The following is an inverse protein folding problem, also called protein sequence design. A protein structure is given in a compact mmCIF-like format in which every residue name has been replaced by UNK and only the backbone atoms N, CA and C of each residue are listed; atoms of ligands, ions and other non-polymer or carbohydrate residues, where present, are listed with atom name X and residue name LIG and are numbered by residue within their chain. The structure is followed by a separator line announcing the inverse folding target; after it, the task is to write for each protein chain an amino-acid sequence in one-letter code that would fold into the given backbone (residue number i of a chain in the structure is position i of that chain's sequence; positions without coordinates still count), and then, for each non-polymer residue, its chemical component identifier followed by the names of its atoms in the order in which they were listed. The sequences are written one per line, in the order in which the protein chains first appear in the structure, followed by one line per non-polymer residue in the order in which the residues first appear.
data_IF_841435098986
#
_entry.id   IF_841435098986
#
_cell.length_a   1.000
_cell.length_b   1.000
_cell.length_c   1.000
_cell.angle_alpha   90.00
_cell.angle_beta   90.00
_cell.angle_gamma   90.00
#
_symmetry.space_group_name_H-M   'P 1'
#
loop_
_entity.id
_entity.type
_entity.pdbx_description
1 polymer ?
#
# COMPACT_ATOMS: atom_id res chain seq x y z
N UNK A 1 -19.94 -14.91 6.62
CA UNK A 1 -19.39 -13.85 6.29
C UNK A 1 -17.79 -13.68 6.85
N UNK A 2 -17.95 -14.25 8.00
CA UNK A 2 -16.31 -14.78 9.05
C UNK A 2 -16.03 -15.73 8.70
N UNK A 3 -16.56 -17.06 8.48
CA UNK A 3 -16.52 -18.13 8.13
C UNK A 3 -15.17 -18.10 7.23
N UNK A 4 -14.65 -17.28 5.84
CA UNK A 4 -13.81 -17.20 4.96
C UNK A 4 -12.91 -17.09 5.30
N UNK A 5 -12.24 -16.38 6.65
CA UNK A 5 -11.28 -15.64 7.04
C UNK A 5 -10.66 -16.66 8.00
N UNK A 6 -11.88 -17.60 8.84
CA UNK A 6 -10.86 -18.89 9.62
C UNK A 6 -10.46 -19.79 9.12
N UNK A 7 -11.03 -20.01 7.69
CA UNK A 7 -10.69 -21.17 6.56
C UNK A 7 -8.45 -20.71 6.16
N UNK A 8 -8.47 -19.74 6.02
CA UNK A 8 -7.10 -18.94 5.87
C UNK A 8 -5.98 -19.59 7.04
N UNK A 9 -5.95 -20.93 6.79
CA UNK A 9 -4.72 -21.01 7.76
C UNK A 9 -3.84 -19.91 8.13
N UNK A 10 -3.17 -19.60 9.31
CA UNK A 10 -2.81 -19.04 10.66
C UNK A 10 -1.82 -18.37 9.17
N UNK A 11 -2.18 -16.77 9.05
CA UNK A 11 -1.20 -16.11 7.93
C UNK A 11 0.44 -16.31 8.41
N UNK A 12 1.36 -16.45 7.91
CA UNK A 12 2.80 -16.55 7.68
C UNK A 12 3.16 -15.54 8.47
N UNK A 13 2.80 -14.14 7.86
CA UNK A 13 3.29 -12.92 8.88
C UNK A 13 2.71 -13.15 10.29
N UNK A 14 1.39 -13.47 10.94
CA UNK A 14 1.03 -13.48 11.99
C UNK A 14 2.21 -14.84 12.95
N UNK A 15 2.59 -16.06 12.54
CA UNK A 15 3.35 -16.86 13.06
C UNK A 15 4.55 -16.10 13.14
N UNK A 16 5.06 -15.45 12.37
CA UNK A 16 6.03 -14.33 12.78
C UNK A 16 6.12 -13.41 14.30
N UNK A 17 5.07 -13.02 13.80
CA UNK A 17 4.77 -11.91 14.72
C UNK A 17 4.29 -12.56 16.18
N UNK A 18 3.53 -13.95 16.01
CA UNK A 18 3.93 -14.82 17.13
C UNK A 18 5.00 -14.94 17.92
N UNK A 19 5.91 -15.46 17.63
CA UNK A 19 7.20 -16.00 17.95
C UNK A 19 8.21 -14.75 18.77
N UNK A 20 7.94 -13.63 17.88
CA UNK A 20 8.11 -12.05 18.58
C UNK A 20 7.43 -11.55 19.63
N UNK A 21 6.37 -11.95 20.02
CA UNK A 21 5.38 -11.54 21.06
C UNK A 21 5.73 -10.81 22.04
N UNK A 22 6.98 -11.37 22.91
CA UNK A 22 7.63 -10.73 24.06
C UNK A 22 8.46 -9.58 23.82
N UNK A 23 8.78 -9.15 22.61
CA UNK A 23 9.85 -8.56 21.96
C UNK A 23 9.18 -7.09 21.83
N UNK A 24 9.91 -5.91 21.95
CA UNK A 24 9.65 -4.92 22.02
C UNK A 24 10.20 -3.90 20.24
N UNK A 25 8.50 -3.60 19.87
CA UNK A 25 8.99 -3.88 18.38
C UNK A 25 8.59 -1.68 17.91
N UNK A 26 9.70 -1.60 17.29
CA UNK A 26 9.65 -0.42 16.41
C UNK A 26 9.31 -0.50 15.21
N UNK A 27 7.65 0.08 15.18
CA UNK A 27 7.10 0.20 14.15
C UNK A 27 7.27 1.05 12.93
N UNK A 28 7.96 1.21 12.09
CA UNK A 28 8.56 2.12 10.43
C UNK A 28 6.99 2.58 9.98
N UNK A 29 6.52 3.62 9.85
CA UNK A 29 5.62 4.12 9.12
C UNK A 29 5.81 5.16 8.01
N UNK A 30 6.32 4.67 6.62
CA UNK A 30 6.43 5.94 5.89
C UNK A 30 5.43 5.78 5.53
N UNK A 31 5.19 7.53 5.33
CA UNK A 31 3.88 8.55 5.09
C UNK A 31 3.73 8.44 3.47
N UNK A 32 2.34 8.26 3.74
CA UNK A 32 1.60 7.62 2.19
C UNK A 32 0.22 8.14 2.57
N UNK A 33 -1.07 7.39 1.42
CA UNK A 33 -2.02 8.13 0.81
C UNK A 33 -3.18 7.69 2.25
N UNK A 34 -3.89 7.52 1.48
CA UNK A 34 -5.31 7.02 2.06
C UNK A 34 -5.75 5.56 2.29
N UNK A 35 -4.99 4.81 1.46
CA UNK A 35 -5.20 3.58 0.89
C UNK A 35 -3.74 2.95 2.18
N UNK A 36 -2.69 3.97 1.94
CA UNK A 36 -1.78 3.20 3.09
C UNK A 36 -2.06 3.33 4.64
N UNK A 37 -3.32 4.44 4.84
CA UNK A 37 -3.44 4.06 6.22
C UNK A 37 -4.37 3.03 6.78
N UNK A 38 -4.89 2.29 5.64
CA UNK A 38 -5.47 0.92 5.52
C UNK A 38 -4.36 -0.06 5.92
N UNK A 39 -3.85 -0.19 5.25
CA UNK A 39 -2.44 -0.90 5.64
C UNK A 39 -2.05 -1.20 7.20
N UNK A 40 -1.81 0.37 7.55
CA UNK A 40 -0.87 0.84 8.86
C UNK A 40 -2.42 0.52 9.97
N UNK A 41 -3.70 0.49 10.01
CA UNK A 41 -4.52 0.02 10.82
C UNK A 41 -4.87 -1.18 10.64
N UNK A 42 -4.32 -2.13 9.67
CA UNK A 42 -4.91 -3.09 10.14
C UNK A 42 -3.75 -4.29 10.00
N UNK A 43 -2.23 -3.49 9.90
CA UNK A 43 -1.20 -3.85 10.82
C UNK A 43 -1.62 -3.80 12.52
N UNK A 44 -1.31 -2.20 13.35
CA UNK A 44 -1.36 -1.91 14.16
C UNK A 44 -3.09 -3.01 15.09
N UNK A 45 -3.65 -2.88 14.29
CA UNK A 45 -4.58 -4.02 14.58
C UNK A 45 -4.24 -5.20 14.88
N UNK A 46 -3.78 -5.78 14.05
CA UNK A 46 -3.11 -6.90 14.70
C UNK A 46 -2.12 -7.28 15.55
N UNK A 47 -1.41 -6.43 15.96
CA UNK A 47 0.15 -6.09 16.86
C UNK A 47 -1.12 -6.04 18.36
N UNK A 48 -1.99 -5.56 18.20
CA UNK A 48 -2.69 -5.21 19.21
C UNK A 48 -3.35 -6.40 19.65
N UNK A 49 -4.14 -7.72 18.86
CA UNK A 49 -4.86 -8.42 19.32
C UNK A 49 -4.16 -9.13 19.83
N UNK A 50 -2.23 -9.43 19.16
CA UNK A 50 -1.40 -10.48 19.77
C UNK A 50 -0.57 -9.60 20.90
N UNK A 51 -0.89 -8.37 21.25
CA UNK A 51 -0.54 -7.96 22.76
C UNK A 51 0.99 -7.75 22.61
N UNK A 52 1.32 -7.08 21.65
CA UNK A 52 2.72 -6.76 20.98
C UNK A 52 2.95 -5.49 21.37
N UNK A 53 4.31 -5.35 22.33
CA UNK A 53 4.10 -3.78 23.05
C UNK A 53 5.08 -3.38 21.27
N UNK A 54 4.88 -1.93 20.86
CA UNK A 54 5.50 -1.69 20.02
C UNK A 54 4.79 0.34 20.35
N UNK A 55 6.13 1.12 19.68
CA UNK A 55 6.32 1.96 18.99
C UNK A 55 6.00 2.39 17.77
N UNK A 56 5.26 3.03 17.52
CA UNK A 56 5.45 4.08 15.78
C UNK A 56 6.32 5.00 15.73
N UNK A 57 7.11 4.70 14.66
CA UNK A 57 8.00 6.27 14.34
C UNK A 57 7.44 6.26 12.86
N UNK A 58 7.19 7.73 12.46
CA UNK A 58 6.71 7.96 11.24
C UNK A 58 7.88 8.26 10.47
N UNK A 59 8.08 7.73 9.83
CA UNK A 59 9.53 8.21 8.44
C UNK A 59 8.77 8.72 7.34
N UNK A 60 9.50 9.63 6.91
CA UNK A 60 9.26 10.57 5.81
C UNK A 60 10.68 10.39 4.85
N UNK A 61 9.51 9.40 3.69
CA UNK A 61 11.19 8.65 3.07
C UNK A 61 11.74 9.59 2.41
N UNK A 62 12.47 9.82 1.28
CA UNK A 62 13.31 10.84 0.77
C UNK A 62 12.22 10.96 -0.72
N UNK A 63 11.66 10.10 -1.06
CA UNK A 63 11.11 10.61 -2.68
C UNK A 63 9.92 11.46 -2.05
N UNK A 64 9.17 11.06 -0.80
CA UNK A 64 8.01 11.89 0.22
C UNK A 64 8.28 13.01 0.10
N UNK A 65 9.54 13.44 1.23
CA UNK A 65 10.56 14.92 0.85
C UNK A 65 10.41 15.42 -0.47
N UNK A 66 11.10 14.81 -1.25
CA UNK A 66 10.80 15.32 -3.13
C UNK A 66 9.94 16.12 -3.60
N UNK A 67 8.53 15.32 -3.18
CA UNK A 67 7.44 15.18 -3.96
C UNK A 67 6.72 16.67 -2.94
N UNK A 68 6.81 16.87 -1.42
CA UNK A 68 6.32 17.82 -1.20
C UNK A 68 7.03 19.21 -1.49
N UNK A 69 8.23 19.09 -1.43
CA UNK A 69 9.39 20.43 -2.05
C UNK A 69 8.87 20.77 -3.54
N UNK A 70 8.27 19.41 -4.54
CA UNK A 70 7.96 20.00 -5.97
C UNK A 70 6.65 20.66 -5.80
N UNK A 71 5.80 20.21 -5.35
CA UNK A 71 4.41 20.81 -4.84
C UNK A 71 4.24 22.21 -4.14
N UNK A 72 5.79 22.29 -3.22
CA UNK A 72 5.43 23.69 -2.52
C UNK A 72 6.12 24.57 -3.63
N UNK A 73 7.21 24.55 -4.50
CA UNK A 73 7.40 25.17 -5.61
C UNK A 73 6.77 25.40 -6.64
N UNK A 74 5.82 24.27 -6.95
CA UNK A 74 4.59 24.50 -7.92
C UNK A 74 3.75 25.62 -7.39
N UNK A 75 3.21 25.82 -5.95
CA UNK A 75 2.69 26.74 -5.07
C UNK A 75 3.27 28.27 -5.60
N UNK A 76 4.69 28.36 -5.58
CA UNK A 76 5.21 29.69 -5.78
C UNK A 76 5.33 29.59 -7.01
N UNK A 77 4.17 29.25 -8.20
CA UNK A 77 4.51 29.49 -9.49
C UNK A 77 5.90 29.90 -10.04
N UNK A 78 6.88 29.35 -9.59
CA UNK A 78 8.18 29.01 -10.06
C UNK A 78 8.00 27.78 -11.19
N UNK A 79 7.96 28.60 -12.45
CA UNK A 79 7.59 27.72 -13.38
C UNK A 79 8.57 27.90 -14.78
N UNK A 80 9.07 26.57 -15.34
CA UNK A 80 10.18 26.88 -16.16
C UNK A 80 11.73 26.63 -15.80
N UNK A 81 12.53 27.33 -16.43
CA UNK A 81 14.09 26.44 -16.14
C UNK A 81 14.68 26.84 -14.82
N UNK A 82 14.16 27.53 -13.92
CA UNK A 82 14.80 27.66 -12.57
C UNK A 82 14.19 27.15 -11.83
N UNK A 83 13.01 26.15 -11.89
CA UNK A 83 12.30 24.81 -11.26
C UNK A 83 13.42 24.31 -11.38
N UNK A 84 13.75 23.79 -12.76
CA UNK A 84 14.49 22.38 -13.32
C UNK A 84 16.11 22.43 -12.92
N UNK A 85 16.65 24.00 -12.33
CA UNK A 85 18.03 24.25 -11.89
C UNK A 85 17.88 23.88 -10.86
N UNK A 86 16.83 24.38 -9.45
CA UNK A 86 16.75 24.12 -8.25
C UNK A 86 16.45 22.95 -8.03
N UNK A 87 16.04 21.62 -8.99
CA UNK A 87 15.82 20.65 -8.52
C UNK A 87 17.14 20.01 -8.67
N UNK A 88 17.91 20.01 -9.60
CA UNK A 88 19.52 19.91 -10.01
C UNK A 88 20.00 20.34 -8.72
N UNK A 89 20.27 21.10 -8.02
CA UNK A 89 20.83 21.98 -7.38
C UNK A 89 20.46 21.22 -5.80
N UNK A 90 19.38 21.02 -5.59
CA UNK A 90 18.73 21.19 -4.51
C UNK A 90 19.09 19.80 -4.05
N UNK A 91 18.77 18.89 -5.07
CA UNK A 91 18.68 17.27 -5.00
C UNK A 91 20.12 16.59 -4.47
N UNK A 92 20.63 17.33 -4.78
CA UNK A 92 22.50 16.34 -4.26
C UNK A 92 22.75 16.82 -2.98
N UNK A 93 22.29 18.23 -3.08
CA UNK A 93 23.15 19.11 -1.20
C UNK A 93 21.94 18.20 -0.40
N UNK A 94 20.21 18.32 -0.71
CA UNK A 94 19.19 17.38 0.44
C UNK A 94 20.29 16.13 0.10
N UNK A 95 20.36 15.27 -0.64
CA UNK A 95 20.92 13.87 -0.17
C UNK A 95 21.79 14.02 0.60
N UNK A 96 22.86 14.95 0.68
CA UNK A 96 24.24 15.04 1.38
C UNK A 96 23.34 15.49 2.82
N UNK A 97 22.85 16.33 3.27
CA UNK A 97 22.09 16.62 4.54
C UNK A 97 21.15 15.36 4.95
N UNK A 98 20.72 14.53 4.26
CA UNK A 98 19.59 13.72 4.87
C UNK A 98 20.11 12.65 4.74
N UNK A 99 21.38 12.21 4.50
CA UNK A 99 21.80 10.84 4.51
C UNK A 99 22.71 11.22 6.24
N UNK A 100 23.07 12.03 6.48
CA UNK A 100 23.52 12.54 8.02
C UNK A 100 22.31 12.78 9.05
N UNK A 101 21.42 12.65 8.90
CA UNK A 101 19.78 13.34 9.59
C UNK A 101 19.24 12.18 10.21
N UNK A 102 18.72 11.34 9.29
CA UNK A 102 17.37 10.76 9.21
C UNK A 102 17.63 8.94 9.96
N UNK A 103 17.29 8.85 11.27
CA UNK A 103 17.62 7.61 11.89
C UNK A 103 16.71 7.25 12.04
N UNK A 104 16.04 5.86 11.70
CA UNK A 104 15.12 4.92 12.34
C UNK A 104 16.06 4.13 13.47
N UNK A 105 16.21 4.99 14.88
CA UNK A 105 16.33 4.17 15.94
C UNK A 105 15.86 4.06 17.07
N UNK A 106 15.76 3.48 18.12
CA UNK A 106 15.19 3.37 18.88
C UNK A 106 15.83 2.16 19.78
N UNK A 107 16.78 2.44 21.10
CA UNK A 107 18.02 1.70 21.41
C UNK A 107 17.41 0.28 22.41
N UNK A 108 15.78 0.42 22.37
CA UNK A 108 14.88 -0.36 23.04
C UNK A 108 14.41 -1.67 22.11
N UNK A 109 14.42 -1.18 21.24
CA UNK A 109 13.90 -2.08 20.04
C UNK A 109 14.21 -3.41 20.33
N UNK A 110 13.86 -4.64 19.89
CA UNK A 110 14.38 -5.84 19.90
C UNK A 110 13.76 -6.46 18.13
N UNK A 111 12.69 -5.97 18.01
CA UNK A 111 12.41 -5.98 15.97
C UNK A 111 12.04 -4.37 15.80
N UNK A 112 12.91 -4.64 14.60
CA UNK A 112 12.18 -3.10 13.55
C UNK A 112 11.47 -3.81 12.32
N UNK A 113 9.73 -3.14 12.14
CA UNK A 113 8.44 -3.59 11.39
C UNK A 113 8.78 -2.51 10.45
N UNK A 114 9.14 -3.18 9.20
CA UNK A 114 8.81 -1.87 8.26
C UNK A 114 6.96 -1.86 7.90
N UNK A 115 6.16 -0.99 7.71
CA UNK A 115 4.70 -1.33 7.28
C UNK A 115 4.49 -1.65 5.83
N UNK A 116 3.99 -2.37 5.43
CA UNK A 116 3.72 -3.22 3.89
C UNK A 116 3.35 -1.85 3.09
N UNK A 117 2.91 -2.30 1.67
CA UNK A 117 2.46 -1.47 0.73
C UNK A 117 3.41 -2.06 -0.37
N UNK A 118 3.65 -0.84 -1.21
CA UNK A 118 4.60 -1.46 -2.81
C UNK A 118 5.76 0.14 -2.70
N UNK A 119 6.26 0.38 -1.59
CA UNK A 119 7.33 1.80 -1.65
C UNK A 119 9.03 0.58 -2.22
N UNK A 120 8.66 -0.51 -1.44
CA UNK A 120 10.10 -0.79 -2.09
C UNK A 120 10.58 -1.34 -3.52
N UNK A 121 10.05 -0.99 -4.71
CA UNK A 121 9.96 -0.95 -5.56
C UNK A 121 10.75 -0.34 -6.96
N UNK A 122 10.65 -0.46 -7.84
CA UNK A 122 11.55 0.56 -9.20
C UNK A 122 10.49 1.61 -8.99
N UNK A 123 9.35 1.24 -9.37
CA UNK A 123 8.50 2.64 -9.33
C UNK A 123 8.21 3.54 -8.41
N UNK A 124 8.67 3.64 -7.23
CA UNK A 124 8.59 4.43 -6.35
C UNK A 124 10.14 4.61 -5.55
N UNK A 125 10.75 3.56 -5.72
CA UNK A 125 12.40 3.98 -5.12
C UNK A 125 12.74 4.25 -3.60
N UNK A 126 11.64 4.23 -2.37
CA UNK A 126 11.50 4.50 -1.33
C UNK A 126 12.75 3.26 -0.46
N UNK A 127 13.87 3.30 -1.20
CA UNK A 127 15.08 2.28 -0.68
C UNK A 127 15.82 2.92 0.77
N UNK A 128 16.01 3.99 1.05
CA UNK A 128 16.46 5.12 1.95
C UNK A 128 15.68 4.41 2.93
N UNK A 129 14.47 4.28 3.39
CA UNK A 129 13.79 3.68 4.81
C UNK A 129 14.24 2.07 5.00
N UNK A 130 15.03 1.16 4.47
CA UNK A 130 15.41 0.26 4.06
C UNK A 130 16.60 0.47 4.46
N UNK A 131 17.81 1.17 4.02
CA UNK A 131 18.91 1.12 4.38
C UNK A 131 18.90 2.09 6.04
N UNK A 132 18.18 2.85 5.86
CA UNK A 132 18.31 3.22 7.38
C UNK A 132 17.79 2.18 8.27
N UNK A 133 16.39 1.52 8.46
CA UNK A 133 16.48 0.40 8.91
C UNK A 133 17.61 -0.53 9.30
N UNK A 134 18.03 -1.27 8.08
CA UNK A 134 19.29 -2.17 8.60
C UNK A 134 20.23 -1.25 9.55
N UNK A 135 20.66 -0.60 8.90
CA UNK A 135 22.22 0.42 9.37
C UNK A 135 21.63 0.48 11.02
N UNK A 136 20.84 1.25 11.02
CA UNK A 136 20.91 1.87 12.40
C UNK A 136 20.44 1.08 13.27
N UNK A 137 19.68 -0.38 13.16
CA UNK A 137 19.23 -1.31 13.94
C UNK A 137 20.27 -2.96 14.05
N UNK A 138 21.98 -2.85 13.82
CA UNK A 138 22.32 -4.32 13.66
C UNK A 138 21.88 -5.05 14.40
N UNK A 139 21.05 -5.49 15.14
CA UNK A 139 20.99 -6.16 16.30
C UNK A 139 19.34 -6.23 16.43
N UNK A 140 18.61 -5.80 15.61
CA UNK A 140 16.96 -6.31 15.89
C UNK A 140 17.02 -7.20 14.44
N UNK A 141 15.80 -7.94 14.87
CA UNK A 141 14.79 -8.74 13.79
C UNK A 141 14.22 -7.36 12.85
N UNK A 142 14.86 -7.90 11.61
CA UNK A 142 13.91 -6.51 10.52
C UNK A 142 12.95 -7.55 9.94
N UNK A 143 11.43 -7.21 10.35
CA UNK A 143 10.46 -7.39 9.32
C UNK A 143 9.78 -6.55 8.59
N UNK A 144 9.86 -6.65 7.63
CA UNK A 144 8.97 -6.42 6.42
C UNK A 144 7.66 -6.81 6.15
N UNK A 145 6.74 -5.77 6.34
CA UNK A 145 5.33 -6.46 6.68
C UNK A 145 5.10 -6.16 4.85
N UNK A 146 3.75 -7.03 4.68
CA UNK A 146 3.54 -7.50 2.95
C UNK A 146 3.62 -6.46 2.22
N UNK A 147 4.35 -6.28 1.32
CA UNK A 147 4.93 -5.73 0.11
C UNK A 147 4.44 -6.32 -0.99
N UNK A 148 4.21 -5.57 -2.63
CA UNK A 148 4.64 -5.71 -3.38
C UNK A 148 6.31 -5.03 -4.06
N UNK A 149 6.89 -6.08 -4.28
CA UNK A 149 8.02 -6.11 -4.66
C UNK A 149 8.31 -5.95 -6.57
N UNK A 150 8.82 -4.90 -6.96
CA UNK A 150 8.89 -5.09 -8.93
C UNK A 150 10.39 -4.08 -9.06
N UNK A 151 11.04 -4.95 -9.74
CA UNK A 151 12.54 -4.70 -10.02
C UNK A 151 12.95 -4.74 -10.94
N UNK A 152 13.44 -3.89 -12.06
CA UNK A 152 14.01 -4.02 -13.22
C UNK A 152 15.72 -5.06 -13.48
N UNK A 153 15.93 -4.82 -12.29
CA UNK A 153 17.40 -5.72 -11.82
C UNK A 153 17.12 -6.61 -10.39
N UNK A 154 18.71 -7.03 -10.48
CA UNK A 154 18.73 -8.13 -9.48
C UNK A 154 19.64 -7.28 -8.62
N UNK A 155 19.54 -6.17 -8.83
CA UNK A 155 20.77 -5.81 -7.19
C UNK A 155 20.02 -5.60 -6.07
N UNK A 156 18.14 -6.02 -5.78
CA UNK A 156 17.65 -5.27 -4.39
C UNK A 156 18.45 -6.48 -3.49
N UNK A 157 19.23 -7.92 -3.42
CA UNK A 157 19.71 -8.28 -2.50
C UNK A 157 21.04 -8.22 -2.35
N UNK A 158 21.51 -7.04 -2.39
CA UNK A 158 23.33 -6.23 -2.18
C UNK A 158 22.59 -5.26 -1.10
N UNK A 159 21.70 -4.53 -0.91
CA UNK A 159 21.29 -4.10 0.43
C UNK A 159 21.50 -4.80 2.03
N UNK A 160 20.98 -6.19 1.47
CA UNK A 160 21.58 -7.48 2.83
C UNK A 160 22.85 -7.93 3.15
N UNK A 161 23.49 -8.08 1.91
CA UNK A 161 24.67 -8.47 1.80
C UNK A 161 25.74 -8.22 3.15
N UNK A 162 25.82 -6.91 3.44
CA UNK A 162 26.59 -6.72 4.76
C UNK A 162 25.75 -6.65 5.96
N UNK A 163 24.26 -7.15 5.94
CA UNK A 163 23.55 -7.60 7.45
C UNK A 163 24.00 -8.50 8.00
N UNK A 164 24.37 -8.81 9.46
CA UNK A 164 23.89 -9.82 9.75
C UNK A 164 22.96 -10.26 10.69
N UNK A 165 21.60 -9.39 10.67
CA UNK A 165 20.75 -9.26 11.46
C UNK A 165 19.49 -10.47 10.82
N UNK A 166 18.56 -10.84 11.77
CA UNK A 166 17.59 -11.89 10.66
C UNK A 166 16.45 -11.15 10.31
N UNK A 167 16.36 -11.62 8.71
CA UNK A 167 15.42 -10.57 7.85
C UNK A 167 14.50 -11.26 7.41
N UNK A 168 13.05 -11.05 7.90
CA UNK A 168 11.94 -11.37 6.89
C UNK A 168 11.38 -10.47 6.08
N UNK A 169 11.20 -10.90 4.73
CA UNK A 169 10.38 -10.34 3.59
C UNK A 169 9.14 -10.92 3.40
N UNK A 170 8.12 -10.06 3.59
CA UNK A 170 7.10 -10.40 3.16
C UNK A 170 6.47 -10.00 1.98
N UNK A 171 5.70 -10.61 1.13
CA UNK A 171 5.07 -10.87 -0.05
C UNK A 171 3.76 -10.56 0.20
N UNK A 172 3.12 -9.91 -0.82
CA UNK A 172 1.56 -10.02 -0.55
C UNK A 172 0.73 -10.04 -1.48
N UNK A 173 1.74 -11.04 -2.83
CA UNK A 173 1.47 -11.70 -3.92
C UNK A 173 2.23 -12.62 -4.68
N UNK A 174 2.11 -13.69 -5.25
CA UNK A 174 2.90 -14.71 -6.01
C UNK A 174 3.82 -14.24 -6.36
N UNK A 175 3.69 -13.09 -7.59
CA UNK A 175 4.65 -12.61 -8.48
C UNK A 175 6.17 -12.28 -7.88
N UNK A 176 5.50 -10.90 -6.80
CA UNK A 176 6.63 -10.76 -5.85
C UNK A 176 7.25 -11.78 -5.19
N UNK A 177 6.69 -12.82 -4.29
CA UNK A 177 7.13 -13.78 -4.25
C UNK A 177 8.24 -14.79 -5.18
N UNK A 178 7.62 -15.19 -6.24
CA UNK A 178 8.65 -15.92 -7.15
C UNK A 178 9.57 -15.11 -7.55
N UNK A 179 9.24 -13.46 -7.59
CA UNK A 179 10.64 -12.37 -8.13
C UNK A 179 11.75 -12.92 -6.91
N UNK A 180 11.22 -12.24 -5.80
CA UNK A 180 12.13 -12.85 -4.97
C UNK A 180 13.21 -13.94 -4.62
N UNK A 181 12.32 -15.19 -5.11
CA UNK A 181 12.78 -16.60 -4.77
C UNK A 181 13.40 -16.72 -6.13
N UNK A 182 13.94 -15.85 -7.19
CA UNK A 182 14.52 -16.24 -8.26
C UNK A 182 15.64 -15.11 -7.89
N UNK A 183 15.90 -14.91 -7.19
CA UNK A 183 16.84 -13.81 -6.75
C UNK A 183 18.10 -14.73 -5.46
N UNK A 184 19.09 -14.67 -5.19
CA UNK A 184 20.12 -14.33 -4.09
C UNK A 184 20.22 -13.68 -3.25
N UNK A 185 19.66 -14.12 -2.29
CA UNK A 185 19.75 -13.62 -0.83
C UNK A 185 21.08 -14.29 0.07
N UNK A 186 21.51 -13.44 1.25
CA UNK A 186 21.91 -13.83 2.23
C UNK A 186 21.34 -14.76 2.80
N UNK A 187 22.12 -15.57 3.58
CA UNK A 187 20.90 -16.70 4.67
C UNK A 187 20.18 -16.61 5.31
N UNK A 188 20.34 -15.03 5.94
CA UNK A 188 19.39 -14.76 7.11
C UNK A 188 18.60 -13.43 6.68
N UNK A 189 18.36 -13.95 5.59
CA UNK A 189 16.51 -13.25 4.30
C UNK A 189 15.79 -14.49 4.27
N UNK A 190 14.85 -14.07 5.03
CA UNK A 190 13.70 -15.34 4.61
C UNK A 190 12.61 -14.42 3.61
N UNK A 191 12.46 -14.93 2.43
CA UNK A 191 11.32 -15.29 2.08
C UNK A 191 10.00 -15.73 2.04
N UNK A 192 8.64 -14.69 2.76
CA UNK A 192 7.51 -14.99 2.92
C UNK A 192 6.43 -14.18 2.02
N UNK A 193 5.15 -15.12 1.85
CA UNK A 193 4.15 -14.84 1.64
C UNK A 193 3.16 -14.85 2.72
N UNK A 194 2.46 -13.42 2.55
CA UNK A 194 1.05 -13.05 3.02
C UNK A 194 0.15 -12.26 2.74
N UNK A 195 -0.84 -11.86 3.26
CA UNK A 195 -2.14 -11.08 2.86
C UNK A 195 -1.84 -10.07 3.03
N UNK A 196 -2.16 -8.76 2.34
CA UNK A 196 -2.39 -7.29 2.72
C UNK A 196 -2.55 -7.48 4.19
N UNK A 197 -2.00 -6.22 5.08
CA UNK A 197 -2.97 -6.21 5.86
C UNK A 197 -3.62 -5.23 6.35
N UNK A 198 -4.14 -4.74 5.22
CA UNK A 198 -5.38 -4.12 5.43
C UNK A 198 -6.53 -5.16 5.16
N UNK A 199 -6.43 -6.25 5.00
CA UNK A 199 -7.52 -7.25 4.87
C UNK A 199 -7.38 -8.06 6.45
N UNK A 200 -6.85 -7.62 7.64
CA UNK A 200 -6.83 -7.67 8.72
C UNK A 200 -8.19 -7.07 9.86
N UNK A 201 -8.69 -5.85 8.75
CA UNK A 201 -9.69 -5.04 9.37
C UNK A 201 -11.02 -5.67 9.13
N UNK A 202 -12.26 -5.55 9.91
CA UNK A 202 -13.66 -6.56 9.43
C UNK A 202 -14.47 -5.08 9.13
N UNK A 203 -15.51 -5.56 8.59
CA UNK A 203 -16.65 -4.09 8.21
C UNK A 203 -16.85 -3.47 9.33
N UNK A 204 -16.74 -3.81 10.55
CA UNK A 204 -17.27 -3.37 11.80
C UNK A 204 -16.25 -2.00 12.18
N UNK A 205 -14.79 -2.25 11.43
CA UNK A 205 -14.01 -1.06 12.47
C UNK A 205 -14.28 0.31 11.55
N UNK A 206 -15.50 0.18 10.77
CA UNK A 206 -15.80 1.26 9.75
C UNK A 206 -17.19 1.59 10.08
N UNK A 207 -17.27 3.23 10.44
CA UNK A 207 -18.29 3.65 10.42
C UNK A 207 -19.04 4.45 9.32
N UNK A 208 -19.83 4.09 9.12
CA UNK A 208 -20.25 4.45 7.16
C UNK A 208 -21.53 5.53 8.26
N UNK A 209 -21.60 6.66 7.00
CA UNK A 209 -22.91 7.17 7.68
C UNK A 209 -24.63 6.57 6.74
N UNK A 210 -23.95 6.06 5.90
CA UNK A 210 -25.39 5.18 4.73
C UNK A 210 -24.98 4.46 3.91
N UNK A 211 -25.78 3.33 4.93
CA UNK A 211 -25.10 2.12 3.85
C UNK A 211 -25.88 1.27 2.36
N UNK A 212 -26.91 2.21 1.91
CA UNK A 212 -27.83 2.56 0.95
C UNK A 212 -26.63 3.02 -0.42
N UNK A 213 -25.98 2.18 -1.09
CA UNK A 213 -25.40 2.63 -2.36
C UNK A 213 -26.36 3.82 -3.06
N UNK A 214 -25.53 5.07 -3.46
CA UNK A 214 -26.18 6.38 -3.70
C UNK A 214 -26.21 6.79 -5.03
N UNK A 215 -24.90 6.12 -5.56
CA UNK A 215 -23.90 6.06 -6.62
C UNK A 215 -23.05 5.34 -6.97
N UNK A 216 -22.53 5.59 -7.88
CA UNK A 216 -21.51 4.54 -9.32
C UNK A 216 -20.54 5.50 -8.59
N UNK A 217 -19.24 4.78 -8.16
CA UNK A 217 -18.37 5.32 -7.51
C UNK A 217 -17.00 5.07 -9.08
N UNK A 218 -16.59 5.66 -9.85
CA UNK A 218 -15.58 5.45 -10.76
C UNK A 218 -13.78 6.31 -9.99
N UNK A 219 -12.95 5.48 -9.29
CA UNK A 219 -11.57 5.91 -8.84
C UNK A 219 -10.58 5.92 -9.49
N UNK A 220 -10.14 6.43 -10.21
CA UNK A 220 -8.93 6.35 -11.05
C UNK A 220 -7.74 6.28 -10.22
N UNK A 221 -6.61 6.25 -10.65
CA UNK A 221 -5.53 7.04 -10.29
C UNK A 221 -4.59 8.13 -10.84
N UNK A 222 -4.22 8.65 -10.90
CA UNK A 222 -3.83 9.99 -11.56
C UNK A 222 -1.94 9.82 -11.37
N UNK A 223 -1.03 8.84 -10.86
CA UNK A 223 0.11 8.60 -10.37
C UNK A 223 0.93 7.71 -11.34
N UNK A 224 2.03 7.81 -11.31
CA UNK A 224 3.10 6.04 -11.96
C UNK A 224 2.60 5.10 -12.82
N UNK A 225 1.69 4.61 -11.72
CA UNK A 225 1.12 3.03 -11.76
C UNK A 225 0.03 3.25 -12.81
N UNK A 226 -0.98 4.89 -12.93
CA UNK A 226 -1.67 4.68 -13.83
C UNK A 226 -1.74 4.23 -15.35
N UNK A 227 -2.34 3.40 -15.58
CA UNK A 227 -2.44 2.93 -17.70
C UNK A 227 -3.57 2.79 -17.88
N UNK A 228 -4.85 2.68 -17.29
CA UNK A 228 -6.29 2.71 -17.23
C UNK A 228 -6.59 4.02 -18.20
N UNK A 229 -7.60 3.35 -19.25
CA UNK A 229 -8.09 4.75 -20.39
C UNK A 229 -9.37 5.06 -19.50
N UNK A 230 -9.43 6.13 -19.20
CA UNK A 230 -10.67 6.02 -18.17
C UNK A 230 -11.95 6.63 -19.14
N UNK A 231 -13.00 6.45 -19.93
CA UNK A 231 -13.61 6.69 -21.04
C UNK A 231 -15.06 7.06 -20.45
N UNK A 232 -15.54 8.15 -19.85
CA UNK A 232 -16.59 8.36 -19.05
C UNK A 232 -17.91 8.78 -19.80
N UNK A 233 -17.73 9.05 -21.13
CA UNK A 233 -19.02 9.75 -22.54
C UNK A 233 -19.50 8.49 -22.07
N UNK A 234 -19.47 7.28 -22.42
CA UNK A 234 -20.44 6.51 -22.40
C UNK A 234 -21.20 5.69 -21.47
N UNK A 235 -21.37 6.93 -20.10
CA UNK A 235 -22.25 6.35 -19.52
C UNK A 235 -23.49 7.14 -19.04
N UNK A 236 -24.70 6.68 -18.91
CA UNK A 236 -25.64 6.74 -19.05
C UNK A 236 -26.31 8.52 -17.95
N UNK A 237 -26.54 9.14 -18.84
CA UNK A 237 -27.23 10.91 -17.62
C UNK A 237 -27.96 10.37 -16.29
N UNK A 238 -28.55 9.26 -16.59
CA UNK A 238 -29.53 8.75 -14.96
C UNK A 238 -28.85 8.26 -13.90
N UNK A 239 -27.37 7.88 -14.50
CA UNK A 239 -26.98 7.57 -13.20
C UNK A 239 -26.21 8.37 -12.42
N UNK A 240 -26.41 8.52 -11.21
CA UNK A 240 -25.51 9.48 -10.40
C UNK A 240 -24.08 8.71 -10.19
N UNK A 241 -23.02 9.77 -10.50
CA UNK A 241 -21.73 9.03 -10.60
C UNK A 241 -20.51 9.79 -9.78
N UNK A 242 -19.66 9.31 -8.77
CA UNK A 242 -18.80 10.78 -8.43
C UNK A 242 -17.10 9.46 -9.39
N UNK A 243 -16.37 10.77 -9.83
CA UNK A 243 -15.11 10.48 -10.35
C UNK A 243 -14.44 11.27 -10.19
N UNK A 244 -12.95 10.51 -9.87
CA UNK A 244 -11.82 11.21 -9.13
C UNK A 244 -11.05 10.49 -8.62
N UNK A 245 -9.91 10.60 -8.89
CA UNK A 245 -8.76 9.96 -7.77
C UNK A 245 -9.16 10.52 -6.43
N UNK A 246 -9.29 9.52 -5.41
CA UNK A 246 -10.14 9.57 -4.45
C UNK A 246 -8.95 9.84 -2.79
N UNK A 247 -7.46 9.83 -3.46
CA UNK A 247 -6.29 9.80 -2.69
C UNK A 247 -6.80 11.25 -2.07
N UNK A 248 -7.32 12.48 -2.97
CA UNK A 248 -7.22 13.73 -2.74
C UNK A 248 -8.47 14.26 -1.86
N UNK A 249 -8.81 13.23 -1.48
CA UNK A 249 -10.18 13.62 -0.94
C UNK A 249 -9.85 14.34 0.84
N UNK A 250 -10.33 14.95 1.81
CA UNK A 250 -10.10 15.80 2.44
C UNK A 250 -9.22 14.67 4.00
N UNK A 251 -10.03 13.92 4.03
CA UNK A 251 -9.58 12.69 5.07
C UNK A 251 -10.10 11.47 4.98
N UNK A 252 -9.38 10.64 6.22
CA UNK A 252 -9.57 8.85 5.73
C UNK A 252 -10.87 8.89 5.81
N UNK A 253 -11.92 9.30 6.92
CA UNK A 253 -13.19 9.28 6.62
C UNK A 253 -14.10 9.54 5.79
N UNK A 254 -13.36 10.52 5.12
CA UNK A 254 -14.06 10.70 3.96
C UNK A 254 -13.60 9.70 2.92
N UNK A 255 -12.69 9.38 2.25
CA UNK A 255 -12.05 8.32 1.68
C UNK A 255 -13.12 7.02 2.07
N UNK A 256 -13.25 6.54 3.42
CA UNK A 256 -14.12 5.64 3.74
C UNK A 256 -15.48 5.57 3.47
N UNK A 257 -16.31 7.09 3.73
CA UNK A 257 -17.41 7.17 3.16
C UNK A 257 -17.80 7.06 1.83
N UNK A 258 -16.74 7.80 0.57
CA UNK A 258 -16.95 7.21 -0.28
C UNK A 258 -17.30 6.52 -0.96
N UNK A 259 -16.37 5.17 -0.42
CA UNK A 259 -16.41 3.61 -1.24
C UNK A 259 -17.48 3.22 -0.06
N UNK A 260 -17.70 3.44 1.21
CA UNK A 260 -18.96 3.04 1.87
C UNK A 260 -20.26 3.23 1.73
N UNK A 261 -20.30 4.23 0.51
CA UNK A 261 -21.98 4.99 0.44
C UNK A 261 -21.54 4.56 -1.35
N UNK A 262 -21.07 3.87 -2.13
CA UNK A 262 -21.15 3.83 -3.29
C UNK A 262 -22.39 2.60 -3.30
N UNK A 263 -22.93 2.18 -4.47
CA UNK A 263 -23.50 1.05 -4.73
C UNK A 263 -22.52 -0.07 -5.86
N UNK A 264 -21.60 0.37 -6.59
CA UNK A 264 -20.76 0.01 -7.63
C UNK A 264 -19.69 0.61 -7.74
N UNK A 265 -18.19 0.07 -7.43
CA UNK A 265 -16.96 1.19 -7.77
C UNK A 265 -16.39 0.15 -8.68
N UNK A 266 -15.82 1.07 -9.19
CA UNK A 266 -14.59 0.84 -10.74
C UNK A 266 -13.27 1.56 -10.14
N UNK A 267 -12.34 1.10 -10.06
CA UNK A 267 -10.62 1.28 -10.15
C UNK A 267 -10.07 0.69 -10.22
N UNK A 268 -8.71 1.14 -10.53
CA UNK A 268 -7.08 0.61 -10.30
C UNK A 268 -6.25 1.08 -9.29
N UNK A 269 -6.99 1.31 -8.22
CA UNK A 269 -6.15 1.72 -7.18
C UNK A 269 -6.62 0.51 -6.09
N UNK A 270 -6.04 -0.46 -5.46
CA UNK A 270 -5.96 -1.38 -4.51
C UNK A 270 -6.71 -1.49 -3.58
N UNK A 271 -6.26 -0.44 -2.63
CA UNK A 271 -6.89 -0.09 -1.14
C UNK A 271 -8.12 0.45 -1.61
N UNK A 272 -9.10 0.95 -2.67
CA UNK A 272 -10.18 0.80 -2.64
C UNK A 272 -10.70 -0.23 -3.04
N UNK A 273 -10.09 -1.54 -3.86
CA UNK A 273 -10.49 -2.67 -4.23
C UNK A 273 -10.73 -3.33 -2.91
N UNK A 274 -9.74 -3.36 -2.12
CA UNK A 274 -9.82 -3.79 -0.65
C UNK A 274 -10.80 -3.24 0.13
N UNK A 275 -10.86 -2.05 0.79
CA UNK A 275 -11.63 -1.34 1.62
C UNK A 275 -13.29 -1.78 0.89
N UNK A 276 -13.31 -1.81 -0.42
CA UNK A 276 -14.74 -2.21 -1.01
C UNK A 276 -14.78 -3.43 -0.70
N UNK A 277 -14.13 -4.70 -0.97
CA UNK A 277 -14.22 -5.54 -0.79
C UNK A 277 -14.71 -5.88 0.94
N UNK A 278 -14.01 -5.05 1.64
CA UNK A 278 -14.61 -5.22 3.61
C UNK A 278 -15.71 -4.70 3.65
N UNK A 279 -16.18 -3.94 2.83
CA UNK A 279 -17.27 -3.46 2.88
C UNK A 279 -18.07 -4.16 2.07
N UNK A 280 -18.11 -5.07 1.38
CA UNK A 280 -19.17 -5.67 0.64
C UNK A 280 -19.92 -5.11 -0.57
N UNK A 281 -19.11 -4.15 -1.00
CA UNK A 281 -19.38 -3.47 -2.10
C UNK A 281 -18.94 -4.54 -3.71
N UNK A 282 -19.98 -3.90 -4.78
CA UNK A 282 -19.91 -4.65 -6.00
C UNK A 282 -18.51 -4.22 -6.97
N UNK A 283 -17.35 -4.78 -6.95
CA UNK A 283 -16.44 -3.68 -7.44
C UNK A 283 -15.70 -4.39 -8.37
N UNK A 284 -14.61 -3.65 -9.22
CA UNK A 284 -14.41 -4.21 -10.38
C UNK A 284 -12.97 -3.49 -10.31
N UNK A 285 -11.85 -4.34 -10.28
CA UNK A 285 -10.30 -4.06 -10.16
C UNK A 285 -9.95 -3.93 -11.39
N UNK A 286 -9.39 -2.37 -11.96
CA UNK A 286 -8.21 -2.71 -12.71
C UNK A 286 -6.90 -2.94 -12.60
N UNK A 287 -6.34 -3.19 -13.88
CA UNK A 287 -4.79 -3.39 -13.65
C UNK A 287 -4.03 -2.20 -13.71
N UNK A 288 -2.83 -2.48 -12.69
CA UNK A 288 -1.95 -1.46 -12.89
C UNK A 288 -0.57 -1.38 -13.37
N UNK A 289 0.32 -0.24 -13.57
CA UNK A 289 1.71 -0.60 -14.90
C UNK A 289 2.69 -1.92 -14.12
N UNK A 290 2.44 -2.67 -13.28
CA UNK A 290 2.61 -3.93 -12.95
C UNK A 290 1.87 -5.06 -12.60
N UNK A 291 2.25 -6.17 -12.21
CA UNK A 291 1.12 -7.13 -11.55
C UNK A 291 0.64 -7.06 -10.14
N UNK A 292 0.98 -5.92 -9.62
CA UNK A 292 0.57 -5.82 -8.36
C UNK A 292 -1.24 -5.59 -7.77
N UNK A 293 -2.17 -5.18 -9.01
CA UNK A 293 -3.35 -5.55 -8.62
C UNK A 293 -3.74 -6.72 -8.93
N UNK A 294 -3.63 -7.60 -10.29
CA UNK A 294 -3.86 -8.85 -10.82
C UNK A 294 -2.97 -9.50 -9.51
N UNK A 295 -1.99 -9.25 -9.24
CA UNK A 295 -1.38 -10.34 -7.90
C UNK A 295 -2.20 -10.78 -6.56
N UNK A 296 -2.34 -9.58 -6.14
CA UNK A 296 -3.12 -9.26 -4.76
C UNK A 296 -4.81 -9.67 -5.31
N UNK A 297 -5.32 -9.63 -6.39
CA UNK A 297 -6.90 -10.31 -6.70
C UNK A 297 -6.28 -11.22 -6.67
N UNK A 298 -5.27 -12.10 -7.52
CA UNK A 298 -5.80 -13.80 -7.36
C UNK A 298 -5.21 -14.43 -5.87
N UNK A 299 -4.45 -13.37 -5.43
CA UNK A 299 -3.85 -13.98 -4.07
C UNK A 299 -4.63 -13.76 -2.96
N UNK A 300 -5.74 -12.92 -2.73
CA UNK A 300 -6.23 -12.51 -1.56
C UNK A 300 -7.75 -12.02 -1.57
N UNK A 301 -7.84 -11.38 -2.83
CA UNK A 301 -9.22 -10.92 -3.42
C UNK A 301 -10.09 -11.89 -4.33
N UNK A 302 -9.81 -12.98 -5.11
CA UNK A 302 -10.32 -13.37 -6.01
C UNK A 302 -11.77 -14.53 -4.82
N UNK A 303 -11.56 -14.85 -3.67
CA UNK A 303 -12.46 -15.33 -2.66
C UNK A 303 -13.82 -14.42 -2.20
N UNK A 304 -13.94 -12.88 -2.76
CA UNK A 304 -14.48 -12.31 -2.46
C UNK A 304 -15.26 -12.39 -3.60
N UNK A 305 -16.95 -12.90 -3.83
CA UNK A 305 -17.73 -12.50 -4.59
C UNK A 305 -18.25 -11.11 -5.23
N UNK A 306 -18.10 -9.98 -4.50
CA UNK A 306 -18.57 -8.58 -4.77
C UNK A 306 -16.87 -8.29 -5.75
N UNK A 307 -16.05 -8.40 -5.33
CA UNK A 307 -14.89 -8.01 -6.45
C UNK A 307 -14.66 -8.83 -7.66
N UNK A 308 -14.97 -7.93 -8.55
CA UNK A 308 -13.78 -8.67 -10.16
C UNK A 308 -12.97 -8.20 -10.75
N UNK A 309 -12.15 -8.70 -11.06
CA UNK A 309 -10.93 -8.33 -11.98
C UNK A 309 -11.27 -8.14 -13.73
N UNK A 310 -10.90 -7.12 -14.55
CA UNK A 310 -11.14 -6.77 -15.08
C UNK A 310 -9.56 -6.50 -15.96
N UNK A 311 -9.25 -7.21 -17.15
CA UNK A 311 -8.24 -7.33 -17.86
C UNK A 311 -7.92 -5.99 -18.68
N UNK A 312 -8.72 -5.57 -19.12
CA UNK A 312 -8.93 -4.34 -19.85
C UNK A 312 -7.65 -2.89 -19.50
N UNK A 313 -7.55 -2.81 -20.59
CA UNK A 313 -7.24 -1.20 -19.86
C UNK A 313 -7.78 -0.52 -20.40
N UNK A 314 -8.69 -0.06 -20.96
CA UNK A 314 -10.00 0.63 -20.80
C UNK A 314 -11.09 0.29 -20.19
N UNK A 315 -11.80 1.53 -19.59
CA UNK A 315 -12.79 1.37 -19.10
C UNK A 315 -13.51 1.89 -20.04
N UNK A 316 -14.60 1.00 -20.66
CA UNK A 316 -16.02 1.37 -21.88
C UNK A 316 -17.45 1.23 -20.94
N UNK A 317 -17.45 1.70 -19.49
CA UNK A 317 -18.57 2.05 -19.00
C UNK A 317 -18.92 1.64 -18.02
N UNK A 318 -20.20 1.87 -17.53
CA UNK A 318 -20.96 1.36 -16.22
C UNK A 318 -21.62 0.47 -16.68
N UNK A 319 -22.00 -1.17 -16.63
CA UNK A 319 -22.68 -1.90 -16.72
C UNK A 319 -24.12 -1.07 -15.56
N UNK A 320 -24.86 -0.75 -16.08
CA UNK A 320 -26.03 -0.16 -15.43
C UNK A 320 -27.06 -1.25 -15.80
N UNK A 321 -27.96 -2.03 -15.04
CA UNK A 321 -29.63 -2.52 -15.19
C UNK A 321 -30.09 -1.46 -14.31
N UNK A 322 -30.87 -1.04 -14.27
CA UNK A 322 -32.44 -0.35 -13.59
C UNK A 322 -32.34 -1.01 -13.03
N UNK A 323 -32.32 -1.26 -11.38
CA UNK A 323 -33.22 -2.08 -9.99
C UNK A 323 -34.29 -1.59 -10.52
N UNK A 324 -35.24 -2.13 -10.42
CA UNK A 324 -36.54 -1.84 -10.45
C UNK A 324 -37.17 -1.45 -8.93
N UNK A 325 -37.24 -0.16 -8.83
CA UNK A 325 -37.54 0.03 -7.69
C UNK A 325 -38.68 -0.10 -7.61
N UNK A 326 -39.29 -1.35 -6.65
CA UNK A 326 -40.62 -1.45 -6.17
C UNK A 326 -40.68 -1.17 -4.58
#
# INVERSE_FOLDING_TARGET
MCLLVEELNLDRFEEILLQHRKDRFLVVDPFGGKGDQLIHMGMEKKLRELRINYKVLRYKTMNARLFETEKMLSLLRLRGSVAEKLKYVAGPIYNLTYKKGSKIRDASADVVLLRGGAYLNDVWKDYDILECAIRDNPHCTLIVAPQSFFFNSTRFPEFFEKSKQEIHLFCRERYSYDLLCSMHFPKNVHINLSHDTALYLPKEDFKLQNEKGTYVLIAPRDDRESIVTWKTKQIPKQVKIFFGDIENVANFESFVNLVGNACKVYTDRLHVAILSAILGKETYLYPNSYYKNKGVYEFSLSGFPNVKFIESHEFLGVDYQPQLIH
#
